data_IF_812973120289
#
_entry.id   IF_812973120289
#
_cell.length_a   1.000
_cell.length_b   1.000
_cell.length_c   1.000
_cell.angle_alpha   90.00
_cell.angle_beta   90.00
_cell.angle_gamma   90.00
#
_symmetry.space_group_name_H-M   'P 1'
#
loop_
_entity.id
_entity.type
_entity.pdbx_description
1 polymer ?
#
# COMPACT_ATOMS: atom_id res chain seq x y z
N UNK A 1 -13.54 -17.20 1.79
CA UNK A 1 -12.30 -16.10 2.08
C UNK A 1 -12.69 -15.48 2.37
N UNK A 2 -11.74 -14.52 3.28
CA UNK A 2 -11.93 -13.73 4.18
C UNK A 2 -12.22 -12.31 3.76
N UNK A 3 -12.68 -11.33 4.29
CA UNK A 3 -12.81 -10.07 3.39
C UNK A 3 -11.58 -9.11 3.53
N UNK A 4 -10.57 -9.78 4.18
CA UNK A 4 -9.00 -9.12 4.31
C UNK A 4 -9.18 -9.43 2.97
N UNK A 5 -8.69 -10.71 2.70
CA UNK A 5 -8.12 -11.33 1.07
C UNK A 5 -9.06 -11.03 0.00
N UNK A 6 -10.34 -10.75 0.17
CA UNK A 6 -11.31 -9.95 -1.41
C UNK A 6 -10.93 -8.64 -1.53
N UNK A 7 -10.34 -7.69 -0.22
CA UNK A 7 -9.96 -6.21 -0.84
C UNK A 7 -8.85 -6.41 -1.32
N UNK A 8 -7.64 -7.38 -0.69
CA UNK A 8 -6.19 -7.29 -1.14
C UNK A 8 -6.64 -7.34 -2.90
N UNK A 9 -7.27 -8.62 -2.99
CA UNK A 9 -7.97 -9.22 -4.34
C UNK A 9 -8.23 -7.97 -5.59
N UNK A 10 -9.15 -7.06 -4.59
CA UNK A 10 -9.60 -5.87 -4.94
C UNK A 10 -8.33 -4.90 -5.48
N UNK A 11 -7.75 -4.56 -4.69
CA UNK A 11 -6.49 -3.76 -4.54
C UNK A 11 -5.89 -4.40 -5.51
N UNK A 12 -5.21 -5.35 -5.68
CA UNK A 12 -4.18 -5.70 -6.65
C UNK A 12 -4.93 -5.81 -8.23
N UNK A 13 -6.28 -6.35 -8.08
CA UNK A 13 -7.24 -5.92 -9.51
C UNK A 13 -7.08 -4.63 -10.09
N UNK A 14 -7.23 -3.37 -9.00
CA UNK A 14 -7.03 -1.69 -9.22
C UNK A 14 -5.64 -1.94 -9.58
N UNK A 15 -4.91 -2.38 -8.74
CA UNK A 15 -3.40 -1.87 -9.68
C UNK A 15 -3.34 -1.87 -10.76
N UNK A 16 -3.59 -3.36 -10.86
CA UNK A 16 -3.58 -3.65 -12.41
C UNK A 16 -4.38 -3.37 -13.80
N UNK A 17 -5.04 -2.83 -13.50
CA UNK A 17 -5.70 -1.76 -14.55
C UNK A 17 -5.55 -0.64 -14.61
N UNK A 18 -4.64 0.06 -13.61
CA UNK A 18 -3.79 1.80 -13.58
C UNK A 18 -2.88 1.26 -14.57
N UNK A 19 -2.26 0.23 -14.31
CA UNK A 19 -0.85 0.19 -14.52
C UNK A 19 -0.98 -0.35 -16.07
N UNK A 20 -1.91 -1.32 -16.49
CA UNK A 20 -2.21 -1.62 -17.84
C UNK A 20 -2.75 -0.58 -18.69
N UNK A 21 -3.32 1.10 -18.68
CA UNK A 21 -3.32 2.57 -18.68
C UNK A 21 -2.12 3.05 -18.81
N UNK A 22 -1.21 3.32 -17.85
CA UNK A 22 -0.33 4.03 -17.57
C UNK A 22 1.33 3.63 -18.43
N UNK A 23 1.46 2.37 -17.88
CA UNK A 23 2.59 1.86 -17.77
C UNK A 23 4.00 2.23 -16.63
N UNK A 24 4.61 1.63 -17.18
CA UNK A 24 5.93 2.05 -16.13
C UNK A 24 6.16 3.72 -16.35
N UNK A 25 7.00 4.17 -15.82
CA UNK A 25 7.90 5.90 -15.96
C UNK A 25 7.64 6.95 -15.65
N UNK A 26 6.33 6.95 -14.71
CA UNK A 26 5.17 8.09 -13.96
C UNK A 26 5.72 8.23 -12.79
N UNK A 27 4.86 9.53 -12.45
CA UNK A 27 5.05 9.68 -11.35
C UNK A 27 4.85 8.88 -10.03
N UNK A 28 4.70 8.67 -8.76
CA UNK A 28 4.41 7.85 -7.66
C UNK A 28 2.40 9.08 -7.25
N UNK A 29 3.20 10.35 -7.71
CA UNK A 29 1.57 10.90 -7.24
C UNK A 29 0.24 10.69 -8.63
N UNK A 30 0.84 10.13 -9.45
CA UNK A 30 0.07 10.14 -10.86
C UNK A 30 -0.63 8.74 -10.41
N UNK A 31 0.07 7.74 -9.83
CA UNK A 31 -0.24 6.41 -9.73
C UNK A 31 -1.21 6.31 -8.62
N UNK A 32 -0.90 7.43 -7.46
CA UNK A 32 -1.81 6.94 -6.08
C UNK A 32 -3.12 7.65 -6.65
N UNK A 33 -3.32 8.73 -7.80
CA UNK A 33 -4.44 9.47 -7.84
C UNK A 33 -5.18 8.56 -8.48
N UNK A 34 -4.81 7.70 -9.65
CA UNK A 34 -5.41 6.69 -10.43
C UNK A 34 -5.72 5.36 -9.96
N UNK A 35 -5.14 5.16 -8.94
CA UNK A 35 -5.41 4.02 -8.00
C UNK A 35 -6.70 4.51 -7.19
N UNK A 36 -6.79 5.49 -6.52
CA UNK A 36 -7.90 6.31 -5.89
C UNK A 36 -9.07 5.86 -6.72
N UNK A 37 -9.07 6.32 -7.73
CA UNK A 37 -10.06 6.30 -8.91
C UNK A 37 -10.89 5.14 -9.00
N UNK A 38 -9.42 4.17 -9.02
CA UNK A 38 -10.12 2.84 -9.59
C UNK A 38 -10.89 2.38 -8.21
N UNK A 39 -10.14 2.25 -7.38
CA UNK A 39 -10.51 1.92 -5.50
C UNK A 39 -12.15 2.39 -5.73
N UNK A 40 -12.19 3.45 -5.80
CA UNK A 40 -13.93 4.34 -5.60
C UNK A 40 -14.66 3.85 -6.55
N UNK A 41 -14.07 3.54 -7.69
CA UNK A 41 -15.36 2.87 -8.58
C UNK A 41 -15.70 1.50 -8.32
N UNK A 42 -14.72 0.91 -7.65
CA UNK A 42 -14.85 -0.62 -7.24
C UNK A 42 -15.49 -0.83 -5.73
N UNK A 43 -16.07 0.24 -5.40
CA UNK A 43 -16.57 0.57 -3.56
C UNK A 43 -15.85 0.35 -2.96
N UNK A 44 -14.71 0.51 -2.91
CA UNK A 44 -13.58 0.41 -1.59
C UNK A 44 -13.51 1.97 -1.54
N UNK A 45 -13.56 2.00 -0.08
CA UNK A 45 -13.07 3.65 0.77
C UNK A 45 -11.84 3.53 1.22
N UNK A 46 -10.91 4.76 1.16
CA UNK A 46 -9.47 4.95 1.75
C UNK A 46 -9.27 6.46 1.81
N UNK A 47 -8.11 5.92 3.49
CA UNK A 47 -7.75 7.65 3.54
C UNK A 47 -6.58 7.60 2.40
N UNK A 48 -5.81 8.74 2.18
CA UNK A 48 -4.63 9.38 1.65
C UNK A 48 -3.70 9.82 2.70
N UNK A 49 -2.69 9.28 2.43
CA UNK A 49 -1.57 10.08 3.40
C UNK A 49 -1.76 10.04 4.49
N UNK A 50 -2.34 8.97 5.21
CA UNK A 50 -2.61 8.93 6.56
C UNK A 50 -1.52 9.20 7.12
N UNK A 51 -1.49 10.03 8.49
CA UNK A 51 -0.30 10.32 9.54
C UNK A 51 -0.20 9.19 10.40
N UNK A 52 0.97 9.00 10.67
CA UNK A 52 1.44 7.32 11.53
C UNK A 52 2.39 8.04 12.29
N UNK A 53 1.72 8.59 13.27
CA UNK A 53 3.11 8.51 15.05
C UNK A 53 3.51 7.41 15.16
N UNK A 54 4.69 7.40 15.39
CA UNK A 54 5.70 6.78 16.14
C UNK A 54 5.30 6.37 17.64
N UNK A 55 5.01 5.13 18.16
CA UNK A 55 4.24 4.82 19.97
C UNK A 55 5.90 4.53 20.33
N UNK A 56 6.35 5.33 20.64
CA UNK A 56 7.82 5.35 22.12
C UNK A 56 7.61 5.08 22.82
N UNK A 57 7.96 3.99 23.78
CA UNK A 57 7.70 3.59 25.15
C UNK A 57 6.62 4.49 25.62
N UNK A 58 5.29 4.16 25.04
CA UNK A 58 4.29 5.33 25.31
C UNK A 58 4.09 6.41 24.84
N UNK A 59 4.99 7.35 24.33
CA UNK A 59 4.87 8.45 24.11
C UNK A 59 4.67 8.60 22.61
N UNK A 60 3.43 9.37 22.12
CA UNK A 60 3.34 9.28 20.57
C UNK A 60 4.26 10.44 19.96
N UNK A 61 5.06 10.61 19.06
CA UNK A 61 5.73 10.84 18.29
C UNK A 61 5.41 11.48 17.21
N UNK A 62 5.30 12.30 16.79
CA UNK A 62 4.56 12.90 14.94
C UNK A 62 5.88 13.20 14.22
N UNK A 63 6.49 11.98 13.48
CA UNK A 63 7.97 12.62 13.18
C UNK A 63 7.72 12.31 11.05
N UNK A 64 6.07 12.47 10.95
CA UNK A 64 6.24 13.20 9.89
C UNK A 64 5.47 12.10 8.62
N UNK A 65 5.66 10.90 9.38
CA UNK A 65 5.65 9.65 8.34
C UNK A 65 4.29 9.65 8.12
N UNK A 66 3.58 8.83 6.98
CA UNK A 66 2.55 8.82 6.33
C UNK A 66 2.23 7.40 5.19
N UNK A 67 1.05 7.00 5.69
CA UNK A 67 0.72 5.66 5.00
C UNK A 67 -0.05 6.41 3.41
N UNK A 68 0.66 5.85 2.80
CA UNK A 68 0.28 6.30 0.90
C UNK A 68 -1.16 6.28 1.24
N UNK A 69 -1.72 4.65 1.43
CA UNK A 69 -3.59 4.61 1.31
C UNK A 69 -3.69 3.36 2.41
N UNK A 70 -4.70 3.89 3.37
CA UNK A 70 -5.28 3.03 3.90
C UNK A 70 -6.84 2.61 2.81
N UNK A 71 -6.25 1.49 3.14
CA UNK A 71 -8.20 0.72 2.28
C UNK A 71 -8.71 -0.01 3.00
N UNK A 72 -10.05 0.24 3.13
CA UNK A 72 -11.26 -0.25 3.96
C UNK A 72 -11.21 -0.16 5.57
N UNK A 73 -10.18 0.83 6.17
CA UNK A 73 -9.25 0.48 7.29
C UNK A 73 -8.94 -0.66 7.84
N UNK A 74 -7.87 -1.37 7.20
CA UNK A 74 -7.94 -2.43 7.00
C UNK A 74 -6.25 -3.11 6.07
N UNK A 75 -6.04 -2.57 5.07
CA UNK A 75 -4.65 -2.74 4.37
C UNK A 75 -4.32 -1.85 4.06
N UNK A 76 -2.48 -1.29 4.46
CA UNK A 76 -2.08 -0.59 3.83
C UNK A 76 -1.37 -0.41 2.65
N UNK A 77 -1.19 0.03 1.74
CA UNK A 77 -0.64 0.19 0.50
C UNK A 77 0.38 1.03 0.19
N UNK A 78 1.46 0.73 0.02
CA UNK A 78 2.89 1.97 0.04
C UNK A 78 3.18 1.53 -1.34
N UNK A 79 2.79 3.04 -2.32
CA UNK A 79 2.95 2.53 -3.61
C UNK A 79 4.76 3.49 -4.28
N UNK A 80 5.19 2.97 -4.75
CA UNK A 80 6.46 3.30 -5.03
C UNK A 80 6.97 3.40 -6.56
N UNK A 81 7.46 3.93 -7.22
CA UNK A 81 8.15 4.44 -8.82
C UNK A 81 9.05 4.63 -8.59
N UNK A 82 10.43 2.95 -8.76
CA UNK A 82 11.43 2.85 -8.51
C UNK A 82 12.48 2.37 -9.44
N UNK A 83 13.32 1.87 -9.54
CA UNK A 83 14.17 0.96 -10.55
C UNK A 83 14.04 -0.36 -10.20
N UNK A 84 14.17 -0.45 -8.56
CA UNK A 84 13.62 -1.99 -8.01
C UNK A 84 13.47 -1.73 -7.03
N UNK A 85 12.46 -2.92 -6.44
CA UNK A 85 12.71 -2.61 -4.89
C UNK A 85 13.06 -3.26 -4.07
N UNK A 86 14.10 -1.92 -3.10
CA UNK A 86 14.92 -2.52 -2.39
C UNK A 86 14.66 -2.95 -0.83
N UNK A 87 15.16 -4.17 -0.12
CA UNK A 87 15.02 -4.52 1.03
C UNK A 87 14.87 -3.82 2.59
N UNK A 88 15.07 -2.20 2.45
CA UNK A 88 14.36 -1.30 3.39
C UNK A 88 13.41 -0.70 2.77
N UNK A 89 12.69 -0.95 1.56
CA UNK A 89 11.20 -0.56 1.59
C UNK A 89 10.31 -1.69 1.78
N UNK A 90 10.83 -3.14 1.73
CA UNK A 90 9.73 -4.15 2.73
C UNK A 90 9.69 -3.74 4.09
N UNK A 91 11.51 -3.15 4.53
CA UNK A 91 11.41 -3.27 6.23
C UNK A 91 10.73 -1.77 6.93
N UNK A 92 10.39 -1.35 5.73
CA UNK A 92 9.56 0.63 6.00
C UNK A 92 8.24 -0.22 6.32
N UNK A 93 7.22 -0.75 5.29
CA UNK A 93 5.81 -1.21 5.24
C UNK A 93 6.28 -2.09 6.51
N UNK A 94 6.73 -2.63 6.85
CA UNK A 94 6.53 -3.93 8.07
C UNK A 94 6.94 -3.03 9.22
N UNK A 95 7.39 -2.22 9.16
CA UNK A 95 7.95 -0.97 10.53
C UNK A 95 6.10 -0.17 10.47
N UNK A 96 5.51 0.20 9.62
CA UNK A 96 4.52 0.38 9.12
C UNK A 96 3.62 -0.17 9.95
N UNK A 97 3.42 -1.51 9.23
CA UNK A 97 2.33 -2.21 9.95
C UNK A 97 2.43 -2.75 11.39
N UNK A 98 3.68 -2.68 12.10
CA UNK A 98 3.70 -3.13 13.70
C UNK A 98 3.40 -1.60 14.59
N UNK A 99 3.79 -0.42 13.86
CA UNK A 99 3.66 0.45 14.63
C UNK A 99 1.53 1.05 14.45
N UNK A 100 1.33 0.37 13.79
CA UNK A 100 -0.54 0.69 13.16
C UNK A 100 -1.25 -0.32 13.61
N UNK A 101 -0.30 -1.16 13.81
CA UNK A 101 -1.31 -2.75 14.32
C UNK A 101 -2.24 -3.26 13.13
N UNK A 102 -1.87 -2.58 12.09
CA UNK A 102 -2.38 -3.11 10.93
C UNK A 102 -1.91 -4.77 10.11
N UNK A 103 -3.12 -5.50 10.17
CA UNK A 103 -2.03 -7.03 9.96
C UNK A 103 -1.77 -7.10 7.92
N UNK A 104 -2.28 -6.60 6.85
CA UNK A 104 -1.63 -6.72 6.16
C UNK A 104 -1.05 -5.13 5.02
N UNK A 105 -0.22 -5.44 4.40
CA UNK A 105 0.36 -4.38 3.87
C UNK A 105 0.46 -4.86 2.35
N UNK A 106 0.70 -4.15 1.35
CA UNK A 106 0.64 -3.91 0.18
C UNK A 106 1.90 -3.05 -0.33
N UNK A 107 3.13 -3.84 -0.90
CA UNK A 107 4.39 -2.94 -1.26
C UNK A 107 4.08 -2.86 -2.80
N UNK A 108 3.73 -1.62 -3.61
CA UNK A 108 3.30 -2.36 -5.10
C UNK A 108 4.90 -0.83 -5.48
N UNK A 109 5.47 -1.35 -6.54
CA UNK A 109 5.99 -0.94 -7.69
C UNK A 109 5.93 -0.96 -9.26
N UNK A 110 5.13 0.61 -9.39
CA UNK A 110 4.59 0.67 -10.81
C UNK A 110 5.73 0.33 -11.84
N UNK A 111 7.07 0.96 -11.12
CA UNK A 111 8.14 1.09 -12.66
C UNK A 111 8.59 0.39 -13.38
N UNK A 112 7.16 -1.27 -13.51
CA UNK A 112 8.38 -2.06 -13.99
C UNK A 112 7.14 -2.56 -15.17
N UNK A 113 8.09 -3.64 -16.62
CA UNK A 113 7.02 -3.86 -17.30
C UNK A 113 5.89 -4.21 -16.68
N UNK A 114 5.74 -5.71 -15.78
CA UNK A 114 5.07 -6.68 -15.64
C UNK A 114 4.37 -6.14 -14.12
N UNK A 115 3.17 -5.83 -13.98
CA UNK A 115 2.91 -5.48 -12.73
C UNK A 115 3.04 -6.11 -11.39
N UNK A 116 2.93 -7.64 -11.73
CA UNK A 116 2.95 -8.64 -10.80
C UNK A 116 4.26 -8.81 -9.89
N UNK A 117 5.21 -8.56 -11.11
CA UNK A 117 6.46 -8.57 -10.02
C UNK A 117 7.43 -7.47 -9.59
N UNK A 118 6.38 -6.42 -9.45
CA UNK A 118 6.17 -5.27 -8.09
C UNK A 118 5.09 -5.41 -7.27
N UNK A 119 4.83 -6.22 -7.50
CA UNK A 119 3.79 -6.14 -5.93
C UNK A 119 4.20 -7.02 -5.09
N UNK A 120 4.67 -6.83 -3.61
CA UNK A 120 4.52 -7.43 -2.67
C UNK A 120 3.94 -7.94 -1.37
N UNK A 121 2.97 -8.76 -0.60
CA UNK A 121 2.39 -8.97 -0.03
C UNK A 121 3.17 -8.90 1.45
N UNK A 122 2.71 -8.12 2.54
CA UNK A 122 3.45 -8.38 3.68
C UNK A 122 2.74 -8.36 4.76
N UNK A 123 2.79 -9.30 5.89
CA UNK A 123 2.24 -9.83 6.86
C UNK A 123 2.41 -9.18 8.51
N UNK A 124 1.39 -9.07 9.26
CA UNK A 124 1.88 -8.74 10.51
C UNK A 124 1.13 -9.66 11.30
N UNK A 125 1.21 -10.30 12.88
CA UNK A 125 0.62 -11.22 13.85
C UNK A 125 -0.72 -11.66 12.77
N UNK A 126 -0.79 -12.37 11.29
CA UNK A 126 -2.05 -12.21 10.98
C UNK A 126 -2.07 -13.80 11.31
N UNK A 127 -3.34 -14.08 12.07
CA UNK A 127 -3.90 -15.34 12.55
C UNK A 127 -4.45 -16.40 11.14
N UNK A 128 -4.11 -17.74 11.15
CA UNK A 128 -4.39 -18.21 10.19
C UNK A 128 -6.20 -18.59 10.50
#
# INVERSE_FOLDING_TARGET
MTELNKTTETIIGSTIAVHQELGPGLLESAYEACLVYELLQRGLSMQQQKALPVNYRGVKVDCGYRIDLLVENNVIVELKAVERLEPIHEAQLLSYLKLSGYRVGLLINFNVKILKQGIKRLVNNLAD
#
